data_IF_726049140767
#
_entry.id   IF_726049140767
#
_cell.length_a   1.000
_cell.length_b   1.000
_cell.length_c   1.000
_cell.angle_alpha   90.00
_cell.angle_beta   90.00
_cell.angle_gamma   90.00
#
_symmetry.space_group_name_H-M   'P 1'
#
loop_
_entity.id
_entity.type
_entity.pdbx_description
1 polymer ?
#
# COMPACT_ATOMS: atom_id res chain seq x y z
N UNK A 1 14.58 -26.44 6.02
CA UNK A 1 13.19 -25.38 6.19
C UNK A 1 13.56 -24.14 4.48
N UNK A 2 13.42 -24.78 3.60
CA UNK A 2 13.57 -23.93 2.20
C UNK A 2 12.81 -24.13 1.23
N UNK A 3 12.19 -22.96 0.58
CA UNK A 3 11.40 -22.86 -0.85
C UNK A 3 10.30 -22.69 -0.66
N UNK A 4 9.72 -20.94 0.57
CA UNK A 4 8.00 -20.73 0.40
C UNK A 4 8.21 -19.16 0.02
N UNK A 5 9.01 -18.92 -1.27
CA UNK A 5 9.43 -18.01 -1.63
C UNK A 5 8.82 -17.50 -3.05
N UNK A 6 8.62 -19.00 -3.81
CA UNK A 6 8.49 -18.56 -5.43
C UNK A 6 7.29 -17.95 -6.15
N UNK A 7 6.34 -17.75 -4.87
CA UNK A 7 4.80 -17.42 -5.24
C UNK A 7 4.29 -16.32 -4.88
N UNK A 8 5.07 -15.20 -4.66
CA UNK A 8 3.85 -14.20 -3.90
C UNK A 8 2.88 -14.07 -4.33
N UNK A 9 2.42 -14.50 -6.05
CA UNK A 9 1.48 -14.55 -6.57
C UNK A 9 0.34 -15.48 -6.83
N UNK A 10 0.47 -16.18 -5.80
CA UNK A 10 -0.29 -17.64 -5.38
C UNK A 10 -1.07 -17.29 -4.48
N UNK A 11 -0.68 -16.08 -3.39
CA UNK A 11 -1.06 -15.75 -2.18
C UNK A 11 -2.34 -15.04 -2.57
N UNK A 12 -3.71 -15.10 -1.99
CA UNK A 12 -4.80 -14.18 -1.83
C UNK A 12 -4.75 -13.09 -0.84
N UNK A 13 -5.27 -12.04 -1.52
CA UNK A 13 -5.05 -10.60 -0.67
C UNK A 13 -5.17 -10.54 0.94
N UNK A 14 -5.99 -11.70 1.38
CA UNK A 14 -6.00 -12.15 2.66
C UNK A 14 -4.56 -12.52 3.36
N UNK A 15 -4.70 -14.12 2.73
CA UNK A 15 -2.69 -14.40 3.09
C UNK A 15 -1.90 -13.69 3.05
N UNK A 16 -1.56 -12.88 2.01
CA UNK A 16 -0.65 -11.70 1.85
C UNK A 16 -0.85 -10.32 2.80
N UNK A 17 -1.94 -10.53 3.21
CA UNK A 17 -1.74 -9.08 4.44
C UNK A 17 -1.60 -9.83 5.51
N UNK A 18 -2.36 -10.63 6.17
CA UNK A 18 -1.97 -11.83 7.32
C UNK A 18 -0.39 -12.12 7.22
N UNK A 19 -0.02 -12.60 6.39
CA UNK A 19 1.46 -12.59 6.64
C UNK A 19 2.21 -11.23 6.95
N UNK A 20 2.09 -10.01 6.01
CA UNK A 20 2.72 -8.81 6.48
C UNK A 20 2.60 -8.28 7.83
N UNK A 21 0.88 -8.49 8.05
CA UNK A 21 0.81 -8.88 9.20
C UNK A 21 1.49 -8.98 10.54
N UNK A 22 1.88 -10.41 10.64
CA UNK A 22 2.13 -11.04 11.11
C UNK A 22 4.02 -10.95 11.34
N UNK A 23 4.59 -10.88 10.10
CA UNK A 23 5.79 -10.69 10.24
C UNK A 23 6.61 -8.98 10.38
N UNK A 24 5.44 -8.01 10.72
CA UNK A 24 5.82 -6.80 11.41
C UNK A 24 4.73 -7.04 12.91
N UNK A 25 4.69 -7.91 13.44
CA UNK A 25 4.17 -7.68 14.81
C UNK A 25 2.82 -6.92 14.64
N UNK A 26 1.99 -7.01 14.14
CA UNK A 26 1.13 -6.40 13.90
C UNK A 26 -0.32 -7.06 13.70
N UNK A 27 -1.06 -6.53 14.42
CA UNK A 27 -2.64 -7.77 14.22
C UNK A 27 -3.32 -6.53 12.83
N UNK A 28 -3.86 -8.24 12.49
CA UNK A 28 -4.41 -8.10 11.23
C UNK A 28 -5.54 -7.39 11.26
N UNK A 29 -6.29 -6.23 10.59
CA UNK A 29 -8.05 -5.58 10.61
C UNK A 29 -8.39 -5.89 9.19
N UNK A 30 -9.39 -7.13 9.58
CA UNK A 30 -9.97 -7.36 8.18
C UNK A 30 -10.51 -6.11 6.77
N UNK A 31 -10.84 -4.77 8.16
CA UNK A 31 -11.29 -3.11 7.72
C UNK A 31 -10.41 -3.06 6.69
N UNK A 32 -8.91 -3.78 6.48
CA UNK A 32 -8.10 -2.64 4.92
C UNK A 32 -8.95 -3.07 4.15
N UNK A 33 -9.31 -4.67 3.99
CA UNK A 33 -9.68 -4.81 2.78
C UNK A 33 -10.94 -4.49 2.33
N UNK A 34 -11.82 -3.83 3.35
CA UNK A 34 -12.74 -3.35 2.71
C UNK A 34 -12.70 -1.76 2.32
N UNK A 35 -11.93 -1.46 3.19
CA UNK A 35 -11.57 0.49 2.69
C UNK A 35 -10.74 0.44 1.50
N UNK A 36 -10.08 -0.57 1.09
CA UNK A 36 -9.30 -0.64 -0.47
C UNK A 36 -10.10 -1.33 -1.56
N UNK A 37 -11.52 -1.51 -1.17
CA UNK A 37 -12.13 -2.14 -1.86
C UNK A 37 -11.81 -3.94 -2.78
N UNK A 38 -10.73 -4.45 -1.65
CA UNK A 38 -10.54 -5.52 -1.88
C UNK A 38 -11.51 -6.80 -1.25
N UNK A 39 -12.12 -6.45 -0.66
CA UNK A 39 -12.87 -7.60 0.05
C UNK A 39 -13.53 -8.77 -0.79
N UNK A 40 -14.28 -8.33 -1.86
CA UNK A 40 -14.91 -9.65 -2.96
C UNK A 40 -13.97 -10.24 -3.61
N UNK A 41 -12.54 -9.66 -3.39
CA UNK A 41 -11.44 -10.40 -4.15
C UNK A 41 -10.69 -11.11 -3.09
N UNK A 42 -11.05 -11.09 -1.64
CA UNK A 42 -9.82 -11.62 -0.31
C UNK A 42 -9.51 -12.76 -0.33
N UNK A 43 -10.13 -13.38 -1.48
CA UNK A 43 -9.73 -15.06 -1.65
C UNK A 43 -9.38 -15.80 -2.58
N UNK A 44 -9.31 -14.47 -4.36
CA UNK A 44 -9.18 -14.81 -5.19
C UNK A 44 -7.10 -14.92 -5.31
N UNK A 45 -6.54 -15.37 -6.13
CA UNK A 45 -5.05 -15.39 -6.43
C UNK A 45 -4.83 -14.01 -6.58
N UNK A 46 -3.73 -13.33 -6.33
CA UNK A 46 -3.17 -11.89 -6.48
C UNK A 46 -2.45 -12.04 -7.85
N UNK A 47 -2.41 -13.10 -8.83
CA UNK A 47 -1.94 -13.23 -10.42
C UNK A 47 -3.22 -13.12 -11.02
N UNK A 48 -4.34 -13.08 -10.30
CA UNK A 48 -5.56 -12.42 -11.48
C UNK A 48 -6.37 -11.09 -10.87
N UNK A 49 -5.53 -10.61 -10.07
CA UNK A 49 -5.82 -8.95 -9.65
C UNK A 49 -5.52 -8.25 -11.04
N UNK A 50 -6.24 -7.36 -10.95
CA UNK A 50 -5.89 -6.18 -12.09
C UNK A 50 -4.61 -5.56 -11.32
N UNK A 51 -4.14 -4.73 -12.59
CA UNK A 51 -3.42 -3.52 -11.31
C UNK A 51 -3.28 -2.49 -10.96
N UNK A 52 -4.34 -1.78 -10.71
CA UNK A 52 -5.21 -0.63 -9.98
C UNK A 52 -5.19 -1.92 -8.76
N UNK A 53 -5.57 -3.35 -8.51
CA UNK A 53 -6.07 -4.08 -7.36
C UNK A 53 -4.77 -4.51 -7.07
N UNK A 54 -3.42 -4.73 -7.56
CA UNK A 54 -2.31 -5.38 -7.06
C UNK A 54 -2.05 -3.56 -6.36
N UNK A 55 -1.76 -2.49 -6.89
CA UNK A 55 -1.74 -1.65 -6.40
C UNK A 55 -2.54 -0.84 -4.82
N UNK A 56 -3.63 -1.23 -5.11
CA UNK A 56 -4.60 -1.11 -3.66
C UNK A 56 -3.71 -1.85 -2.72
N UNK A 57 -3.85 -2.95 -3.35
CA UNK A 57 -2.27 -4.13 -1.90
C UNK A 57 -1.40 -4.01 -1.90
N UNK A 58 -0.95 -3.34 -2.92
CA UNK A 58 0.65 -2.35 -2.03
C UNK A 58 0.34 -1.55 -1.31
N UNK A 59 -0.69 -0.50 -1.49
CA UNK A 59 -1.18 0.09 -0.31
C UNK A 59 -1.58 -0.26 0.78
N UNK A 60 -1.95 -1.70 1.06
CA UNK A 60 -2.76 -2.25 2.49
C UNK A 60 -1.39 -2.85 2.75
N UNK A 61 -0.62 -3.20 2.11
CA UNK A 61 0.96 -3.50 2.75
C UNK A 61 1.57 -3.12 3.39
N UNK A 62 1.68 -1.46 2.71
CA UNK A 62 2.25 0.03 3.78
C UNK A 62 2.23 -0.22 4.59
N UNK A 63 0.52 -0.33 4.99
CA UNK A 63 -0.22 0.24 6.20
C UNK A 63 0.18 -0.84 7.30
N UNK A 64 -0.03 -1.93 6.72
CA UNK A 64 0.25 -2.99 7.62
C UNK A 64 1.32 -3.18 8.32
N UNK A 65 2.77 -2.38 7.56
CA UNK A 65 3.67 -2.25 7.99
C UNK A 65 4.35 -1.45 9.39
N UNK A 66 3.28 -0.66 9.50
CA UNK A 66 3.74 0.16 10.88
C UNK A 66 4.47 0.73 11.03
N UNK A 67 5.48 1.50 9.92
CA UNK A 67 6.89 1.84 10.30
C UNK A 67 6.77 3.45 10.12
N UNK A 68 7.59 4.11 10.77
CA UNK A 68 8.07 5.92 10.75
C UNK A 68 8.29 6.28 9.36
N UNK A 69 8.88 5.43 8.51
CA UNK A 69 9.65 6.20 7.10
C UNK A 69 8.58 5.27 6.04
N UNK A 70 7.91 5.69 5.26
CA UNK A 70 7.12 5.27 4.03
C UNK A 70 8.15 5.71 3.12
N UNK A 71 8.32 5.14 1.99
CA UNK A 71 9.18 5.02 0.57
C UNK A 71 8.04 4.50 -0.22
N UNK A 72 7.59 5.52 -1.22
CA UNK A 72 6.53 5.24 -2.47
C UNK A 72 7.04 5.85 -3.42
N UNK A 73 7.05 4.60 -4.48
CA UNK A 73 7.76 5.07 -5.86
C UNK A 73 6.40 4.79 -6.66
N UNK A 74 6.02 5.73 -7.74
CA UNK A 74 4.68 6.28 -8.31
C UNK A 74 3.69 5.67 -8.08
N UNK A 75 3.08 6.03 -6.40
CA UNK A 75 1.98 5.45 -5.65
C UNK A 75 0.86 5.67 -6.30
N UNK A 76 0.35 6.11 -7.04
CA UNK A 76 -0.63 6.39 -7.78
C UNK A 76 -0.59 5.95 -9.36
N UNK A 77 0.15 5.57 -9.68
CA UNK A 77 0.02 4.83 -11.05
C UNK A 77 -0.55 3.60 -10.87
N UNK A 78 -2.07 3.57 -11.52
CA UNK A 78 -2.66 2.83 -11.50
C UNK A 78 -4.22 2.63 -10.32
N UNK A 79 -4.08 3.67 -9.80
CA UNK A 79 -5.24 4.11 -9.07
C UNK A 79 -6.55 5.19 -9.38
N UNK A 80 -7.49 4.67 -9.39
CA UNK A 80 -8.59 5.67 -9.43
C UNK A 80 -8.55 6.74 -8.14
N UNK A 81 -9.48 7.67 -8.62
CA UNK A 81 -9.63 9.32 -7.97
C UNK A 81 -10.32 8.23 -6.12
N UNK A 82 -11.05 7.64 -5.73
CA UNK A 82 -11.50 7.17 -4.83
C UNK A 82 -9.79 6.57 -3.60
N UNK A 83 -9.26 5.98 -4.39
CA UNK A 83 -8.01 5.27 -3.57
C UNK A 83 -6.81 5.89 -3.74
N UNK A 84 -6.48 7.29 -4.26
CA UNK A 84 -5.50 8.67 -4.01
C UNK A 84 -6.19 8.79 -2.87
N UNK A 85 -7.58 9.73 -2.85
CA UNK A 85 -8.21 10.08 -1.72
C UNK A 85 -7.97 9.31 -0.06
N UNK A 86 -8.06 8.25 -0.10
CA UNK A 86 -7.99 6.85 0.47
C UNK A 86 -6.17 7.29 0.63
N UNK A 87 -5.55 7.04 0.38
CA UNK A 87 -3.94 7.06 -0.07
C UNK A 87 -3.79 8.35 0.85
N UNK A 88 -4.13 9.45 0.21
CA UNK A 88 -3.90 10.98 0.93
C UNK A 88 -4.42 10.81 2.65
N UNK A 89 -5.44 10.40 2.99
CA UNK A 89 -5.59 10.33 4.06
C UNK A 89 -5.04 9.89 4.93
N UNK A 90 -4.27 8.13 4.61
CA UNK A 90 -3.42 7.39 5.27
C UNK A 90 -1.94 8.36 5.43
N UNK A 91 -1.59 8.92 4.37
CA UNK A 91 -0.56 9.97 4.27
C UNK A 91 -0.41 10.87 5.36
N UNK A 92 -2.04 12.14 5.38
CA UNK A 92 -1.75 12.92 6.35
C UNK A 92 -2.03 12.15 7.42
N UNK A 93 -2.75 10.94 8.17
CA UNK A 93 -2.84 10.23 9.30
C UNK A 93 -1.47 9.47 9.85
N UNK A 94 -0.77 9.28 9.23
CA UNK A 94 0.87 9.00 9.01
C UNK A 94 1.87 9.80 9.57
N UNK A 95 1.82 11.55 9.13
CA UNK A 95 2.43 11.90 9.10
C UNK A 95 2.11 12.98 10.22
N UNK A 96 1.06 12.53 10.70
CA UNK A 96 0.34 13.44 12.17
C UNK A 96 0.81 12.27 13.57
N UNK A 97 1.32 11.38 13.21
CA UNK A 97 1.93 10.51 14.10
C UNK A 97 3.23 10.68 14.12
N UNK A 98 3.92 11.65 13.41
CA UNK A 98 5.34 12.04 13.19
C UNK A 98 6.03 10.67 12.30
N UNK A 99 5.11 10.67 11.52
CA UNK A 99 6.20 9.63 10.12
C UNK A 99 6.52 10.87 9.38
N UNK A 100 7.57 9.95 8.70
CA UNK A 100 8.19 10.69 7.05
C UNK A 100 8.00 9.87 6.24
N UNK A 101 7.88 10.47 5.01
CA UNK A 101 7.58 9.63 3.52
C UNK A 101 8.40 10.40 2.30
N UNK A 102 9.33 9.46 2.20
CA UNK A 102 9.58 10.03 0.82
C UNK A 102 8.73 9.30 -0.70
N UNK A 103 8.60 10.20 -1.74
CA UNK A 103 7.94 9.91 -2.95
C UNK A 103 8.11 10.41 -4.36
N UNK A 104 8.22 9.26 -5.02
CA UNK A 104 8.95 9.65 -6.39
C UNK A 104 6.94 9.69 -6.91
N UNK A 105 7.17 10.85 -7.70
CA UNK A 105 5.46 10.75 -8.64
C UNK A 105 6.03 11.24 -9.62
N UNK A 106 5.55 11.18 -10.52
CA UNK A 106 5.28 11.89 -11.97
C UNK A 106 4.04 12.65 -11.84
N UNK A 107 3.44 13.03 -10.91
CA UNK A 107 2.31 13.86 -10.54
C UNK A 107 1.97 14.36 -9.35
N UNK A 108 1.60 15.56 -9.43
CA UNK A 108 1.23 16.34 -7.82
C UNK A 108 0.20 16.15 -7.58
N UNK A 109 0.19 14.43 -6.72
CA UNK A 109 -1.04 14.36 -6.24
C UNK A 109 -1.37 14.65 -4.98
N UNK A 110 0.01 15.28 -4.14
CA UNK A 110 0.06 15.58 -2.96
C UNK A 110 -0.15 17.12 -2.67
N UNK A 111 -0.97 17.76 -2.08
CA UNK A 111 -0.82 19.32 -2.07
C UNK A 111 0.34 19.91 -0.91
N UNK A 112 0.83 19.15 -0.04
CA UNK A 112 1.11 19.80 1.11
C UNK A 112 2.64 19.09 1.69
N UNK A 113 3.46 19.29 0.82
CA UNK A 113 5.01 18.36 0.82
C UNK A 113 5.76 19.46 1.64
N UNK A 114 6.69 19.07 2.75
CA UNK A 114 7.08 19.71 3.22
C UNK A 114 8.88 20.36 2.52
N UNK A 115 9.01 19.78 1.52
CA UNK A 115 10.15 19.53 0.42
C UNK A 115 9.99 18.94 -0.75
N UNK A 116 9.83 19.77 -1.96
CA UNK A 116 9.84 19.29 -3.38
C UNK A 116 11.31 19.42 -4.15
N UNK A 117 11.40 18.36 -4.43
CA UNK A 117 12.63 18.07 -5.30
C UNK A 117 12.29 17.76 -6.78
N UNK A 118 12.45 18.70 -7.42
CA UNK A 118 12.23 18.73 -9.14
C UNK A 118 13.68 18.12 -9.60
N UNK A 119 14.04 16.26 -9.99
CA UNK A 119 14.67 15.50 -10.61
C UNK A 119 14.74 16.05 -12.24
N UNK A 120 14.68 17.61 -12.65
CA UNK A 120 15.43 17.52 -13.90
C UNK A 120 16.17 17.85 -13.77
N UNK A 121 17.22 17.09 -15.16
CA UNK A 121 19.09 17.66 -15.51
C UNK A 121 18.50 18.85 -16.46
#
# INVERSE_FOLDING_TARGET
MGHKFSTKYDLTPLEDLKFWCSYFNNNFDEKILEVMGLKKFSNLECKYLSEGQKQRLSIARLLAADKKIWLLDEPTSSLDINAIEILKNYINKHLSKGGMILCASHTNFYEKPDLIYNMEK
#
